data_IF_266295021320
#
_entry.id   IF_266295021320
#
_cell.length_a   1.000
_cell.length_b   1.000
_cell.length_c   1.000
_cell.angle_alpha   90.00
_cell.angle_beta   90.00
_cell.angle_gamma   90.00
#
_symmetry.space_group_name_H-M   'P 1'
#
loop_
_entity.id
_entity.type
_entity.pdbx_description
1 polymer ?
#
# COMPACT_ATOMS: atom_id res chain seq x y z
N UNK A 1 -14.48 26.04 7.17
CA UNK A 1 -14.85 24.36 6.78
C UNK A 1 -14.34 24.24 5.10
N UNK A 2 -13.11 23.95 4.49
CA UNK A 2 -13.24 23.56 3.70
C UNK A 2 -14.24 22.87 3.13
N UNK A 3 -14.72 23.00 1.81
CA UNK A 3 -15.74 22.47 1.23
C UNK A 3 -15.66 20.91 0.90
N UNK A 4 -16.02 19.91 1.61
CA UNK A 4 -15.54 18.57 1.22
C UNK A 4 -15.72 18.27 -0.48
N UNK A 5 -16.51 18.62 -1.29
CA UNK A 5 -16.95 18.88 -2.30
C UNK A 5 -16.88 19.77 -3.17
N UNK A 6 -15.36 19.48 -4.18
CA UNK A 6 -14.80 20.70 -4.72
C UNK A 6 -14.96 19.99 -6.71
N UNK A 7 -14.89 20.63 -7.56
CA UNK A 7 -15.23 20.40 -8.69
C UNK A 7 -14.60 19.23 -9.17
N UNK A 8 -12.96 19.24 -8.83
CA UNK A 8 -12.33 18.03 -8.69
C UNK A 8 -12.58 16.80 -8.35
N UNK A 9 -12.65 17.24 -6.94
CA UNK A 9 -13.36 15.68 -6.34
C UNK A 9 -14.35 14.91 -7.29
N UNK A 10 -15.47 15.95 -7.21
CA UNK A 10 -16.57 15.38 -8.36
C UNK A 10 -16.40 14.72 -9.71
N UNK A 11 -15.53 15.70 -9.96
CA UNK A 11 -15.25 14.63 -11.24
C UNK A 11 -14.10 13.40 -10.95
N UNK A 12 -13.37 13.31 -10.21
CA UNK A 12 -12.72 12.08 -9.76
C UNK A 12 -13.86 10.81 -9.53
N UNK A 13 -14.71 11.59 -8.46
CA UNK A 13 -15.74 10.00 -8.32
C UNK A 13 -16.86 10.15 -9.47
N UNK A 14 -17.35 10.76 -10.01
CA UNK A 14 -17.61 10.55 -11.54
C UNK A 14 -17.11 9.63 -12.05
N UNK A 15 -15.70 9.71 -12.22
CA UNK A 15 -15.06 8.75 -13.17
C UNK A 15 -15.18 7.33 -12.46
N UNK A 16 -15.24 7.25 -11.45
CA UNK A 16 -15.14 5.80 -10.90
C UNK A 16 -16.85 5.27 -10.99
N UNK A 17 -17.44 6.13 -10.92
CA UNK A 17 -19.51 6.13 -11.08
C UNK A 17 -19.35 5.40 -12.14
N UNK A 18 -18.66 5.55 -13.59
CA UNK A 18 -18.76 5.61 -14.84
C UNK A 18 -18.14 4.51 -15.10
N UNK A 19 -17.24 3.91 -14.99
CA UNK A 19 -16.70 2.47 -14.70
C UNK A 19 -17.67 1.35 -14.11
N UNK A 20 -17.56 1.94 -12.49
CA UNK A 20 -18.77 1.06 -11.48
C UNK A 20 -19.49 0.32 -12.07
N UNK A 21 -20.44 -0.20 -13.04
CA UNK A 21 -21.38 -0.98 -13.95
C UNK A 21 -20.64 -1.86 -14.28
N UNK A 22 -19.37 -1.72 -14.49
CA UNK A 22 -18.40 -2.73 -14.94
C UNK A 22 -18.06 -3.34 -13.83
N UNK A 23 -17.60 -2.63 -13.14
CA UNK A 23 -17.00 -3.14 -11.81
C UNK A 23 -18.31 -4.40 -10.89
N UNK A 24 -19.23 -3.40 -11.01
CA UNK A 24 -20.54 -4.38 -10.50
C UNK A 24 -20.88 -5.86 -11.25
N UNK A 25 -20.05 -5.94 -12.54
CA UNK A 25 -20.91 -6.56 -13.14
C UNK A 25 -19.84 -7.76 -13.26
N UNK A 26 -18.76 -7.91 -13.27
CA UNK A 26 -17.61 -8.42 -12.75
C UNK A 26 -17.22 -8.81 -11.63
N UNK A 27 -17.90 -8.55 -10.63
CA UNK A 27 -18.11 -8.63 -9.26
C UNK A 27 -18.47 -10.51 -8.63
N UNK A 28 -19.48 -10.93 -9.00
CA UNK A 28 -19.94 -12.44 -8.60
C UNK A 28 -19.38 -13.53 -9.12
N UNK A 29 -18.52 -13.13 -10.69
CA UNK A 29 -17.12 -13.76 -10.52
C UNK A 29 -16.32 -13.85 -10.10
N UNK A 30 -15.45 -12.64 -9.89
CA UNK A 30 -14.40 -12.12 -8.96
C UNK A 30 -14.62 -13.24 -7.61
N UNK A 31 -16.16 -13.06 -7.21
CA UNK A 31 -16.43 -13.92 -5.54
C UNK A 31 -16.09 -15.30 -5.59
N UNK A 32 -17.25 -15.60 -6.64
CA UNK A 32 -17.30 -17.02 -6.62
C UNK A 32 -15.88 -17.86 -7.42
N UNK A 33 -14.80 -17.58 -8.38
CA UNK A 33 -13.40 -17.52 -8.25
C UNK A 33 -12.58 -17.87 -7.46
N UNK A 34 -12.95 -16.73 -6.00
CA UNK A 34 -11.88 -16.12 -5.29
C UNK A 34 -10.54 -15.46 -5.85
N UNK A 35 -10.64 -15.06 -7.63
CA UNK A 35 -9.66 -14.52 -8.38
C UNK A 35 -9.54 -12.53 -8.17
N UNK A 36 -8.58 -12.57 -8.11
CA UNK A 36 -7.95 -11.00 -8.41
C UNK A 36 -8.60 -10.42 -9.36
N UNK A 37 -9.32 -8.95 -8.67
CA UNK A 37 -10.25 -8.18 -10.10
C UNK A 37 -9.22 -7.50 -11.44
N UNK A 38 -8.06 -8.27 -12.37
CA UNK A 38 -7.21 -7.84 -12.74
C UNK A 38 -7.90 -6.85 -13.94
N UNK A 39 -9.51 -7.19 -14.41
CA UNK A 39 -9.69 -6.43 -15.69
C UNK A 39 -10.06 -5.21 -14.60
N UNK A 40 -10.65 -4.73 -13.68
CA UNK A 40 -10.83 -3.49 -12.78
C UNK A 40 -9.70 -2.84 -12.88
N UNK A 41 -8.69 -3.64 -12.29
CA UNK A 41 -7.52 -2.95 -12.42
C UNK A 41 -6.86 -2.45 -13.84
N UNK A 42 -7.15 -2.44 -14.59
CA UNK A 42 -6.57 -2.38 -15.95
C UNK A 42 -7.54 -1.01 -16.14
N UNK A 43 -8.83 -1.15 -15.96
CA UNK A 43 -9.64 0.28 -15.92
C UNK A 43 -9.29 1.29 -15.39
N UNK A 44 -8.66 1.07 -14.11
CA UNK A 44 -8.16 1.94 -13.36
C UNK A 44 -6.51 2.46 -13.36
N UNK A 45 -5.94 1.50 -13.99
CA UNK A 45 -4.33 2.19 -14.83
C UNK A 45 -4.72 3.33 -15.73
N UNK A 46 -5.65 2.42 -16.55
CA UNK A 46 -6.14 3.68 -18.26
C UNK A 46 -6.22 4.88 -17.31
N UNK A 47 -7.30 4.75 -16.44
CA UNK A 47 -8.09 5.98 -16.10
C UNK A 47 -6.85 7.15 -14.93
N UNK A 48 -6.06 6.55 -14.78
CA UNK A 48 -4.61 7.18 -13.78
C UNK A 48 -5.24 6.73 -12.69
N UNK A 49 -6.02 6.07 -12.01
CA UNK A 49 -6.42 5.98 -10.81
C UNK A 49 -5.38 5.37 -10.05
N UNK A 50 -4.17 4.72 -10.56
CA UNK A 50 -3.48 4.14 -9.67
C UNK A 50 -2.49 5.17 -8.69
N UNK A 51 -2.61 6.10 -9.52
CA UNK A 51 -1.64 7.51 -8.95
C UNK A 51 -2.35 8.42 -8.35
N UNK A 52 -3.70 8.00 -7.72
CA UNK A 52 -4.66 8.95 -6.82
C UNK A 52 -4.27 9.85 -6.37
N UNK A 53 -3.20 9.22 -5.34
CA UNK A 53 -2.67 10.52 -4.68
C UNK A 53 -1.27 11.01 -4.56
N UNK A 54 -0.65 10.50 -6.04
CA UNK A 54 0.06 11.06 -6.24
C UNK A 54 0.40 12.62 -7.03
N UNK A 55 1.37 13.30 -6.17
CA UNK A 55 1.27 14.92 -6.82
C UNK A 55 0.87 15.10 -8.47
N UNK A 56 0.15 15.70 -9.17
CA UNK A 56 0.24 15.95 -10.81
C UNK A 56 1.71 16.45 -11.03
N UNK A 57 2.52 17.37 -10.42
CA UNK A 57 3.84 16.96 -10.45
C UNK A 57 4.63 15.99 -10.76
N UNK A 58 4.22 14.88 -10.40
CA UNK A 58 4.82 13.85 -10.63
C UNK A 58 4.25 13.01 -11.84
N UNK A 59 3.08 13.46 -12.40
CA UNK A 59 1.94 12.65 -13.32
C UNK A 59 0.87 12.13 -12.35
N UNK A 60 0.83 12.47 -11.07
CA UNK A 60 -0.70 11.72 -10.63
C UNK A 60 -1.70 12.51 -10.70
N UNK A 61 -2.25 12.01 -10.24
CA UNK A 61 -4.33 12.87 -9.81
C UNK A 61 -4.24 13.56 -8.85
N UNK A 62 -3.20 14.11 -7.85
CA UNK A 62 -3.05 15.06 -6.71
C UNK A 62 -4.36 14.71 -6.05
N UNK A 63 -4.94 13.95 -5.74
CA UNK A 63 -5.81 13.56 -4.37
C UNK A 63 -5.42 13.27 -3.34
N UNK A 64 -6.05 13.91 -2.49
CA UNK A 64 -6.16 13.96 -1.10
C UNK A 64 -6.33 12.94 -0.32
N UNK A 65 -6.57 13.22 0.83
CA UNK A 65 -7.03 12.33 1.81
C UNK A 65 -8.94 12.13 2.03
N UNK A 66 -9.16 13.35 1.47
CA UNK A 66 -10.67 13.19 1.29
C UNK A 66 -10.57 12.71 0.06
N UNK A 67 -10.23 13.06 -0.85
CA UNK A 67 -10.31 12.68 -2.38
C UNK A 67 -10.14 11.30 -2.77
N UNK A 68 -9.08 10.56 -1.80
CA UNK A 68 -8.85 8.89 -1.45
C UNK A 68 -10.24 8.22 -1.11
N UNK A 69 -10.84 8.75 0.33
CA UNK A 69 -12.09 8.47 0.75
C UNK A 69 -13.27 8.60 0.12
N UNK A 70 -13.79 9.35 -0.76
CA UNK A 70 -15.06 9.42 -1.74
C UNK A 70 -14.41 8.37 -2.95
N UNK A 71 -13.59 8.39 -3.31
CA UNK A 71 -13.02 7.76 -4.57
C UNK A 71 -13.44 6.28 -4.29
N UNK A 72 -12.45 6.07 -2.78
CA UNK A 72 -12.89 4.48 -2.05
C UNK A 72 -14.20 4.24 -2.02
N UNK A 73 -15.21 5.04 -1.36
CA UNK A 73 -16.34 4.44 -1.06
C UNK A 73 -17.05 4.20 -1.95
N UNK A 74 -17.13 5.36 -3.63
CA UNK A 74 -17.47 4.67 -4.43
C UNK A 74 -17.12 3.46 -5.24
N UNK A 75 -16.03 3.39 -5.24
CA UNK A 75 -15.54 1.83 -5.78
C UNK A 75 -16.24 0.71 -5.03
N UNK A 76 -16.18 1.29 -3.50
CA UNK A 76 -16.98 0.31 -2.50
C UNK A 76 -18.52 -0.31 -3.20
N UNK A 77 -18.94 0.55 -3.67
CA UNK A 77 -20.43 0.85 -3.89
C UNK A 77 -20.83 -0.40 -5.31
N UNK A 78 -19.44 -0.61 -5.83
CA UNK A 78 -19.48 -1.30 -6.99
C UNK A 78 -18.48 -2.93 -7.14
N UNK A 79 -17.34 -2.50 -6.38
CA UNK A 79 -16.69 -3.68 -6.20
C UNK A 79 -15.80 -3.81 -4.70
N UNK A 80 -16.67 -4.61 -3.53
CA UNK A 80 -15.72 -3.98 -2.54
C UNK A 80 -14.17 -4.85 -2.71
N UNK A 81 -13.84 -5.88 -2.91
CA UNK A 81 -12.75 -6.39 -3.20
C UNK A 81 -11.36 -5.70 -3.73
N UNK A 82 -12.32 -4.90 -4.54
CA UNK A 82 -11.16 -3.94 -5.64
C UNK A 82 -10.83 -2.63 -4.68
N UNK A 83 -11.89 -2.32 -4.11
CA UNK A 83 -12.04 -0.90 -3.16
C UNK A 83 -10.99 -1.47 -2.21
N UNK A 84 -11.27 -2.59 -1.36
CA UNK A 84 -9.79 -2.81 -0.39
C UNK A 84 -8.85 -2.90 -0.85
N UNK A 85 -8.48 -3.75 -2.12
CA UNK A 85 -7.09 -3.59 -2.75
C UNK A 85 -6.69 -2.27 -3.34
N UNK A 86 -7.56 -1.35 -3.78
CA UNK A 86 -7.13 -0.10 -4.25
C UNK A 86 -6.66 0.92 -2.64
N UNK A 87 -7.08 0.39 -1.86
CA UNK A 87 -6.66 1.03 -0.83
C UNK A 87 -5.99 0.73 -0.23
N UNK A 88 -4.99 -0.74 -0.28
CA UNK A 88 -3.31 -0.80 0.25
C UNK A 88 -2.79 -0.29 -0.72
N UNK A 89 -3.13 -0.13 -1.96
CA UNK A 89 -2.32 0.40 -3.41
C UNK A 89 -1.55 1.67 -2.89
N UNK A 90 -3.41 2.58 -2.73
CA UNK A 90 -3.13 4.31 -2.41
C UNK A 90 -2.90 4.51 -1.45
N UNK A 91 -2.80 3.56 -0.44
CA UNK A 91 -2.38 4.21 1.23
C UNK A 91 -0.99 3.98 1.47
N UNK A 92 -0.29 3.37 0.53
CA UNK A 92 1.34 3.08 0.41
C UNK A 92 1.56 4.47 -0.60
N UNK A 93 0.95 5.08 -1.45
CA UNK A 93 1.40 6.29 -2.42
C UNK A 93 1.07 7.17 -1.64
N UNK A 94 -0.03 7.43 -0.46
CA UNK A 94 -0.16 8.75 0.27
C UNK A 94 0.68 8.54 1.43
N UNK A 95 1.35 7.57 2.12
CA UNK A 95 2.03 7.24 3.20
C UNK A 95 3.44 8.38 2.83
N UNK A 96 4.13 7.73 1.81
CA UNK A 96 5.35 8.18 1.19
C UNK A 96 4.70 9.48 0.79
N UNK A 97 3.77 9.99 0.27
CA UNK A 97 3.64 11.26 0.12
C UNK A 97 3.21 12.28 1.51
N UNK A 98 2.27 12.82 1.24
CA UNK A 98 1.62 13.48 1.87
C UNK A 98 1.90 13.64 3.79
N UNK A 99 1.65 12.25 3.90
CA UNK A 99 1.74 12.13 5.47
C UNK A 99 2.97 12.12 5.91
N UNK A 100 4.15 11.56 4.57
CA UNK A 100 5.86 11.89 5.34
C UNK A 100 5.69 12.98 5.06
N UNK A 101 4.92 14.24 4.36
CA UNK A 101 5.80 15.58 4.50
C UNK A 101 5.78 16.74 6.24
N UNK A 102 4.82 15.66 6.78
CA UNK A 102 4.81 16.12 7.92
C UNK A 102 5.78 16.17 9.19
N UNK A 103 6.52 14.72 8.77
CA UNK A 103 8.01 14.19 10.01
C UNK A 103 9.05 14.89 9.42
N UNK A 104 9.37 14.81 10.73
CA UNK A 104 10.34 15.48 11.15
C UNK A 104 11.89 14.50 10.53
N UNK A 105 12.46 15.38 9.52
CA UNK A 105 13.46 14.67 9.00
C UNK A 105 14.84 15.95 9.01
N UNK A 106 16.04 15.34 8.68
CA UNK A 106 16.81 16.53 8.73
C UNK A 106 17.24 16.50 7.16
N UNK A 107 17.65 17.59 6.47
CA UNK A 107 17.53 17.89 5.20
C UNK A 107 17.92 16.63 4.20
N UNK A 108 19.11 15.74 5.10
CA UNK A 108 19.88 14.82 4.43
C UNK A 108 18.82 13.79 4.36
N UNK A 109 18.01 12.98 5.62
CA UNK A 109 16.97 12.24 5.60
C UNK A 109 15.90 12.72 4.28
N UNK A 110 15.58 14.55 4.30
CA UNK A 110 14.99 14.90 3.59
C UNK A 110 15.06 14.31 2.15
N UNK A 111 15.96 14.93 1.93
CA UNK A 111 16.73 15.03 0.05
C UNK A 111 16.45 13.21 -0.21
N UNK A 112 16.83 12.08 1.10
CA UNK A 112 17.07 10.72 0.17
C UNK A 112 15.50 10.39 0.15
N UNK A 113 14.82 10.58 1.40
CA UNK A 113 13.29 10.48 1.33
C UNK A 113 12.71 11.07 -0.28
N UNK A 114 12.98 12.08 -0.72
CA UNK A 114 12.82 12.79 -1.89
C UNK A 114 12.71 11.93 -3.20
N UNK A 115 13.93 11.62 -3.16
CA UNK A 115 14.47 10.50 -4.33
C UNK A 115 14.08 9.35 -4.23
N UNK A 116 13.96 8.32 -2.98
CA UNK A 116 12.74 7.11 -2.83
C UNK A 116 11.85 7.13 -3.31
N UNK A 117 10.79 8.17 -2.43
CA UNK A 117 9.44 8.26 -3.42
C UNK A 117 9.46 8.85 -4.90
N UNK A 118 10.32 9.84 -5.18
CA UNK A 118 10.18 9.91 -6.68
C UNK A 118 10.14 8.96 -7.46
N UNK A 119 10.92 7.87 -7.23
CA UNK A 119 11.50 6.42 -7.66
C UNK A 119 10.19 5.44 -7.53
N UNK A 120 9.64 5.71 -6.37
CA UNK A 120 8.27 4.97 -6.11
C UNK A 120 7.04 5.29 -6.99
N UNK A 121 6.87 6.45 -7.14
CA UNK A 121 5.78 7.25 -7.82
C UNK A 121 5.69 7.17 -9.06
N UNK A 122 7.18 7.01 -9.66
CA UNK A 122 7.72 6.89 -11.52
C UNK A 122 7.39 5.59 -11.40
N UNK A 123 7.80 4.74 -10.72
CA UNK A 123 7.16 3.03 -10.62
C UNK A 123 5.89 2.58 -10.93
N UNK A 124 4.95 3.84 -10.56
CA UNK A 124 3.42 3.67 -10.19
C UNK A 124 2.95 4.43 -11.37
N UNK A 125 3.39 5.30 -11.75
CA UNK A 125 2.90 5.83 -13.27
C UNK A 125 3.33 5.51 -14.46
N UNK A 126 4.57 5.38 -14.58
CA UNK A 126 5.34 4.60 -15.99
C UNK A 126 5.11 3.34 -16.05
N UNK A 127 4.98 2.58 -15.05
CA UNK A 127 5.00 0.63 -15.48
C UNK A 127 3.83 0.41 -14.57
N UNK A 128 2.95 0.98 -14.35
CA UNK A 128 1.63 0.72 -13.39
C UNK A 128 1.90 -0.04 -12.04
N UNK A 129 3.20 -0.05 -11.83
CA UNK A 129 3.47 -1.12 -10.55
C UNK A 129 2.07 -0.96 -9.55
N UNK A 130 2.36 -2.33 -8.32
CA UNK A 130 1.15 -1.77 -7.71
C UNK A 130 2.03 -2.47 -6.03
N UNK A 131 1.61 -1.39 -5.29
CA UNK A 131 2.30 -1.78 -4.05
C UNK A 131 1.10 -2.77 -3.12
N UNK A 132 1.32 -3.48 -2.24
CA UNK A 132 0.86 -3.87 -1.14
C UNK A 132 1.29 -3.48 0.14
N UNK A 133 0.48 -3.20 0.87
CA UNK A 133 1.11 -3.03 2.31
C UNK A 133 0.07 -3.87 3.47
N UNK A 134 1.22 -5.14 3.87
CA UNK A 134 0.57 -6.20 4.90
C UNK A 134 1.03 -5.96 5.86
N UNK A 135 0.38 -5.93 6.92
CA UNK A 135 1.18 -5.00 8.37
C UNK A 135 0.61 -6.35 8.99
N UNK A 136 -0.05 -6.81 9.37
CA UNK A 136 -0.76 -7.51 10.45
C UNK A 136 0.51 -9.03 10.30
N UNK A 137 0.74 -9.54 11.23
CA UNK A 137 1.62 -10.89 11.68
C UNK A 137 0.86 -11.82 12.29
N UNK A 138 -0.45 -11.90 12.58
CA UNK A 138 -1.27 -12.95 13.45
C UNK A 138 -1.03 -12.73 15.03
N UNK A 139 -0.78 -11.92 15.65
CA UNK A 139 0.25 -11.79 17.05
C UNK A 139 -0.97 -11.20 17.66
N UNK A 140 -1.45 -11.62 19.05
CA UNK A 140 -1.92 -10.56 19.87
C UNK A 140 -1.57 -9.17 20.21
N UNK A 141 -2.00 -8.64 20.43
CA UNK A 141 -1.75 -7.33 20.86
C UNK A 141 -0.65 -7.05 22.23
N UNK A 142 0.52 -6.89 22.03
CA UNK A 142 1.03 -7.09 23.14
C UNK A 142 2.15 -8.00 23.31
N UNK A 143 2.43 -9.16 22.28
CA UNK A 143 3.02 -10.29 22.15
C UNK A 143 4.84 -10.05 22.07
N UNK A 144 4.22 -8.81 21.10
CA UNK A 144 5.91 -8.40 20.96
C UNK A 144 6.07 -6.66 21.41
N UNK A 145 6.94 -6.20 21.32
CA UNK A 145 7.28 -4.90 21.13
C UNK A 145 7.23 -4.63 20.05
N UNK A 146 6.77 -3.40 19.09
CA UNK A 146 6.99 -3.34 18.02
C UNK A 146 6.37 -4.70 16.72
N UNK A 147 6.70 -4.66 15.49
CA UNK A 147 7.05 -5.78 14.99
C UNK A 147 7.76 -7.14 15.03
N UNK A 148 7.26 -7.99 14.76
CA UNK A 148 8.20 -9.34 14.92
C UNK A 148 9.01 -9.53 13.50
N UNK A 149 8.73 -9.37 12.61
CA UNK A 149 9.16 -9.34 10.93
C UNK A 149 10.70 -8.73 11.41
N UNK A 150 11.51 -9.47 11.08
CA UNK A 150 13.45 -8.71 11.79
C UNK A 150 14.28 -8.38 10.22
N UNK A 151 14.89 -7.45 10.31
CA UNK A 151 15.92 -7.35 8.96
C UNK A 151 17.26 -7.23 9.39
N UNK A 152 18.29 -7.94 8.64
CA UNK A 152 19.62 -8.06 8.89
C UNK A 152 20.09 -6.80 7.82
N UNK A 153 20.92 -5.65 8.48
CA UNK A 153 21.56 -4.81 7.42
C UNK A 153 22.77 -5.58 6.12
N UNK A 154 22.58 -5.90 5.21
CA UNK A 154 24.08 -6.35 4.79
C UNK A 154 24.72 -5.38 3.89
N UNK A 155 25.41 -5.74 2.58
CA UNK A 155 26.11 -4.52 1.48
C UNK A 155 24.58 -4.54 0.73
N UNK A 156 24.08 -3.29 0.09
CA UNK A 156 23.52 -2.89 -0.18
C UNK A 156 21.76 -3.01 0.03
N UNK A 157 21.40 -3.23 1.36
CA UNK A 157 20.41 -3.10 1.80
C UNK A 157 19.83 -4.36 2.58
N UNK A 158 19.31 -5.09 3.18
CA UNK A 158 18.78 -6.09 4.25
C UNK A 158 18.00 -6.78 3.55
N UNK A 159 18.52 -8.13 4.53
CA UNK A 159 17.45 -9.47 4.31
C UNK A 159 16.62 -9.34 5.47
N UNK A 160 15.65 -9.66 5.12
CA UNK A 160 14.37 -9.78 5.68
C UNK A 160 13.55 -10.98 5.98
N UNK A 161 12.98 -11.17 7.21
CA UNK A 161 12.86 -12.55 7.81
C UNK A 161 11.63 -12.57 8.68
N UNK A 162 10.66 -12.95 8.47
CA UNK A 162 9.62 -12.88 9.24
C UNK A 162 8.14 -13.42 8.74
N UNK A 163 7.03 -12.97 8.81
CA UNK A 163 5.58 -13.88 8.39
C UNK A 163 4.84 -12.35 8.80
N UNK A 164 3.58 -12.31 7.79
CA UNK A 164 2.87 -11.41 7.31
C UNK A 164 1.24 -12.05 6.69
N UNK A 165 0.11 -11.87 7.90
CA UNK A 165 -1.18 -12.24 7.76
C UNK A 165 -2.37 -11.16 7.07
N UNK A 166 -3.07 -11.84 6.16
CA UNK A 166 -4.10 -11.07 5.23
C UNK A 166 -3.50 -10.32 4.47
N UNK A 167 -2.46 -10.72 4.03
CA UNK A 167 -1.45 -9.95 2.92
C UNK A 167 -2.12 -9.54 2.04
N UNK A 168 -3.21 -8.89 1.54
CA UNK A 168 -4.14 -8.59 0.26
C UNK A 168 -3.19 -7.87 -0.74
N UNK A 169 -3.28 -8.18 -1.82
CA UNK A 169 -2.43 -8.03 -3.49
C UNK A 169 -1.47 -9.12 -3.42
N UNK A 170 -1.53 -10.44 -2.11
CA UNK A 170 -0.18 -11.13 -1.98
C UNK A 170 0.29 -12.18 -3.69
N UNK A 171 -0.53 -11.88 -4.24
CA UNK A 171 0.08 -12.41 -5.63
C UNK A 171 0.44 -11.53 -7.00
N UNK A 172 0.16 -10.03 -6.70
CA UNK A 172 -0.43 -9.42 -7.84
C UNK A 172 0.22 -8.20 -7.93
N UNK A 173 0.65 -8.15 -6.68
CA UNK A 173 1.56 -6.39 -6.12
C UNK A 173 3.32 -6.80 -6.35
N UNK A 174 3.77 -5.74 -7.19
CA UNK A 174 5.04 -5.61 -7.93
C UNK A 174 6.10 -5.32 -6.55
N UNK A 175 5.51 -4.66 -5.53
CA UNK A 175 6.59 -4.70 -3.96
C UNK A 175 5.24 -4.89 -2.80
N UNK A 176 5.82 -5.63 -1.98
CA UNK A 176 5.20 -5.80 -0.34
C UNK A 176 5.96 -4.69 0.46
N UNK A 177 5.20 -3.42 1.13
CA UNK A 177 5.78 -2.86 1.95
C UNK A 177 5.33 -3.09 2.99
N UNK A 178 6.24 -3.25 3.74
CA UNK A 178 6.34 -3.87 5.14
C UNK A 178 7.24 -3.48 5.83
N UNK A 179 6.49 -3.25 7.25
CA UNK A 179 7.05 -2.81 8.58
C UNK A 179 7.77 -4.30 9.31
N UNK A 180 8.77 -3.74 9.78
CA UNK A 180 9.81 -4.29 10.61
C UNK A 180 11.22 -3.73 11.35
N UNK A 181 11.18 -4.45 12.05
CA UNK A 181 12.23 -3.92 13.41
C UNK A 181 14.04 -4.29 12.55
N UNK A 182 15.23 -3.31 12.61
CA UNK A 182 15.86 -3.65 12.20
C UNK A 182 17.08 -4.27 13.22
N UNK A 183 18.02 -5.07 13.15
CA UNK A 183 18.93 -5.41 14.09
C UNK A 183 19.67 -4.35 14.21
N UNK A 184 20.10 -4.21 15.69
CA UNK A 184 20.39 -3.01 16.53
C UNK A 184 20.17 -1.65 16.36
N UNK A 185 18.80 -1.91 16.21
CA UNK A 185 18.23 -0.37 15.71
C UNK A 185 16.32 -1.24 16.43
N UNK A 186 16.00 0.31 17.49
CA UNK A 186 14.77 -0.07 17.92
C UNK A 186 12.91 1.17 17.21
N UNK A 187 13.40 1.14 16.29
CA UNK A 187 13.31 2.12 15.34
C UNK A 187 12.10 1.34 14.32
N UNK A 188 10.83 1.42 14.37
CA UNK A 188 10.25 0.72 12.69
C UNK A 188 10.36 1.09 11.57
N UNK A 189 11.15 0.58 10.99
CA UNK A 189 11.20 0.35 9.32
C UNK A 189 10.51 0.04 8.50
N UNK A 190 10.05 0.78 7.09
CA UNK A 190 8.96 0.51 6.12
C UNK A 190 10.03 0.00 5.17
N UNK A 191 10.05 -1.24 4.43
CA UNK A 191 10.39 -1.40 3.74
C UNK A 191 9.68 -2.02 2.08
N UNK A 192 10.30 -1.68 1.36
CA UNK A 192 9.32 -2.00 0.18
C UNK A 192 9.94 -3.46 -0.65
N UNK A 193 9.65 -4.72 0.04
CA UNK A 193 10.49 -5.83 -0.48
C UNK A 193 9.75 -6.39 -1.86
N UNK A 194 11.14 -6.35 -3.25
CA UNK A 194 9.87 -7.07 -4.48
C UNK A 194 9.26 -8.61 -4.15
N UNK A 195 8.67 -8.43 -4.71
CA UNK A 195 7.99 -9.72 -5.00
C UNK A 195 8.61 -10.97 -5.28
N UNK A 196 9.16 -10.62 -6.12
CA UNK A 196 10.13 -12.00 -7.13
C UNK A 196 11.50 -12.11 -6.38
N UNK A 197 11.74 -11.57 -5.36
CA UNK A 197 13.12 -12.02 -4.20
C UNK A 197 12.92 -13.11 -3.92
N UNK A 198 14.29 -13.60 -4.12
CA UNK A 198 14.36 -14.85 -3.21
C UNK A 198 14.13 -14.75 -1.58
N UNK A 199 13.42 -16.31 -1.05
CA UNK A 199 12.70 -15.79 -0.06
C UNK A 199 11.63 -15.00 0.24
N UNK A 200 10.36 -14.71 -0.45
CA UNK A 200 9.26 -14.45 -0.43
C UNK A 200 8.67 -15.76 -1.02
N UNK A 201 7.68 -15.92 -0.21
CA UNK A 201 6.84 -16.92 0.05
C UNK A 201 5.50 -16.77 0.07
N UNK A 202 4.65 -17.13 -0.95
CA UNK A 202 3.07 -16.90 -0.36
C UNK A 202 2.62 -18.18 0.01
N UNK A 203 2.10 -18.20 1.23
CA UNK A 203 1.06 -19.16 1.75
C UNK A 203 -0.34 -19.32 2.02
N UNK A 204 -0.87 -20.77 2.12
CA UNK A 204 -2.24 -20.47 2.03
C UNK A 204 -2.86 -20.60 1.43
N UNK A 205 -4.25 -20.89 1.50
CA UNK A 205 -5.52 -20.24 0.54
C UNK A 205 -6.06 -19.00 1.07
N UNK A 206 -6.87 -18.35 -0.02
CA UNK A 206 -7.70 -17.09 0.13
C UNK A 206 -9.21 -17.84 0.50
N UNK A 207 -9.51 -18.02 1.00
CA UNK A 207 -11.26 -18.74 0.80
C UNK A 207 -12.40 -17.99 1.46
N UNK A 208 -12.20 -17.02 2.06
CA UNK A 208 -12.92 -16.92 3.26
C UNK A 208 -14.51 -16.40 2.75
N UNK A 209 -15.33 -15.89 3.90
CA UNK A 209 -16.97 -15.76 3.75
C UNK A 209 -17.45 -14.90 2.63
N UNK A 210 -16.37 -13.65 2.54
CA UNK A 210 -16.64 -12.62 1.79
C UNK A 210 -14.95 -11.83 1.06
N UNK A 211 -15.34 -10.84 0.50
CA UNK A 211 -13.86 -9.89 -0.01
C UNK A 211 -13.26 -11.49 -0.47
N UNK A 212 -13.46 -12.32 -1.41
CA UNK A 212 -12.91 -13.49 -1.85
C UNK A 212 -11.64 -13.22 -2.94
N UNK A 213 -12.22 -11.75 -3.81
CA UNK A 213 -11.22 -11.04 -4.53
C UNK A 213 -9.86 -10.47 -3.86
N UNK A 214 -9.77 -10.04 -3.17
CA UNK A 214 -8.54 -9.64 -2.26
C UNK A 214 -7.44 -10.55 -2.37
N UNK A 215 -7.26 -11.56 -2.49
CA UNK A 215 -5.99 -12.24 -3.02
C UNK A 215 -4.94 -12.17 -1.42
N UNK A 216 -5.69 -11.99 -0.33
CA UNK A 216 -5.55 -11.21 0.85
C UNK A 216 -4.52 -12.53 1.57
N UNK A 217 -3.80 -13.48 1.09
CA UNK A 217 -2.51 -14.65 1.37
C UNK A 217 -1.55 -14.34 2.79
N UNK A 218 -1.07 -15.37 2.86
CA UNK A 218 -0.21 -14.97 3.88
C UNK A 218 1.28 -15.24 3.22
N UNK A 219 2.23 -13.65 3.72
CA UNK A 219 3.49 -13.86 3.36
C UNK A 219 4.54 -14.11 3.89
N UNK A 220 5.48 -15.10 3.85
CA UNK A 220 6.81 -15.65 4.45
C UNK A 220 8.00 -15.01 4.01
N UNK A 221 8.73 -14.65 4.73
CA UNK A 221 9.96 -13.83 4.55
C UNK A 221 11.35 -14.70 4.73
N UNK A 222 12.06 -15.40 4.23
CA UNK A 222 13.05 -16.23 4.46
C UNK A 222 14.56 -16.05 3.82
N UNK A 223 15.15 -14.34 5.00
CA UNK A 223 16.37 -14.07 3.94
C UNK A 223 15.59 -13.11 2.66
N UNK A 224 14.94 -12.81 2.43
CA UNK A 224 13.89 -11.94 1.32
C UNK A 224 15.03 -10.87 0.99
N UNK A 225 15.72 -10.72 0.38
CA UNK A 225 16.76 -9.35 -0.17
C UNK A 225 15.71 -7.88 -0.39
N UNK A 226 16.06 -7.21 0.12
CA UNK A 226 15.80 -5.25 0.42
C UNK A 226 16.71 -4.79 -0.02
N UNK A 227 16.29 -4.03 -1.46
CA UNK A 227 17.35 -2.80 -2.01
C UNK A 227 17.35 -1.81 -0.48
N UNK A 228 18.19 -1.01 -0.51
CA UNK A 228 18.51 0.25 0.56
C UNK A 228 17.42 1.20 -0.21
N UNK A 229 17.53 1.42 -1.01
CA UNK A 229 16.71 2.04 -2.05
C UNK A 229 15.08 2.25 -1.73
N UNK A 230 14.94 0.92 -1.09
CA UNK A 230 13.48 0.27 -1.19
C UNK A 230 13.70 0.98 0.37
N UNK A 231 14.10 1.48 1.21
CA UNK A 231 13.28 1.83 2.40
C UNK A 231 12.61 3.29 2.27
N UNK A 232 11.40 3.36 2.29
CA UNK A 232 10.81 4.88 1.93
C UNK A 232 10.30 5.45 2.67
N UNK A 233 10.27 5.40 3.74
CA UNK A 233 10.96 6.34 5.07
C UNK A 233 11.61 6.03 5.98
N UNK A 234 12.22 7.39 6.61
CA UNK A 234 13.72 7.29 7.33
C UNK A 234 13.29 6.45 8.63
N UNK A 235 14.40 6.19 9.39
CA UNK A 235 14.06 5.24 10.39
C UNK A 235 13.05 5.99 11.31
N UNK A 236 12.13 5.29 12.10
CA UNK A 236 11.13 5.55 12.50
C UNK A 236 10.04 6.91 12.29
N UNK A 237 10.16 7.23 11.00
CA UNK A 237 9.17 7.81 10.00
C UNK A 237 7.71 7.29 10.70
N UNK A 238 7.79 6.03 10.62
CA UNK A 238 6.72 4.88 11.18
C UNK A 238 6.03 5.12 12.54
N UNK A 239 6.62 5.94 13.33
CA UNK A 239 6.44 5.39 14.51
C UNK A 239 6.19 6.73 14.69
N UNK A 240 6.46 7.99 13.66
CA UNK A 240 6.58 9.46 14.07
C UNK A 240 4.51 9.78 13.78
N UNK A 241 4.69 8.69 12.38
CA UNK A 241 3.30 8.79 11.91
C UNK A 241 2.22 8.30 12.85
N UNK A 242 2.56 7.37 13.12
CA UNK A 242 2.01 6.13 14.61
C UNK A 242 1.39 7.55 15.41
N UNK A 243 2.01 7.95 15.73
CA UNK A 243 1.60 8.97 16.70
C UNK A 243 1.22 10.32 16.52
N UNK A 244 1.59 10.91 15.55
CA UNK A 244 0.67 12.19 14.90
C UNK A 244 -0.67 11.97 14.27
N UNK A 245 -0.74 11.00 14.14
CA UNK A 245 -2.46 9.95 13.45
C UNK A 245 -2.87 9.02 13.62
N UNK A 246 -3.43 9.11 14.77
CA UNK A 246 -3.34 7.78 16.00
C UNK A 246 -4.76 7.12 15.05
N UNK A 247 -5.24 8.13 13.83
CA UNK A 247 -6.75 6.80 13.25
C UNK A 247 -5.94 6.55 11.94
N UNK A 248 -4.12 6.62 11.54
CA UNK A 248 -3.88 5.90 10.37
C UNK A 248 -4.36 4.62 10.15
N UNK A 249 -3.84 3.52 11.58
CA UNK A 249 -4.47 2.42 11.51
C UNK A 249 -5.81 2.02 11.12
N UNK A 250 -6.83 3.10 11.49
CA UNK A 250 -8.23 3.01 11.43
C UNK A 250 -8.92 3.72 10.23
N UNK A 251 -8.27 4.12 9.35
CA UNK A 251 -9.04 4.58 8.41
C UNK A 251 -7.68 3.89 7.02
N UNK A 252 -6.36 3.42 7.69
CA UNK A 252 -6.24 3.01 5.77
C UNK A 252 -6.00 1.14 6.14
N UNK A 253 -6.17 0.71 7.05
CA UNK A 253 -5.97 -0.71 7.50
C UNK A 253 -7.80 -1.27 7.71
#
# INVERSE_FOLDING_TARGET
MSEIWTSRRRELVASIAQMGPAFAARAGEVDREAAFPHENYADLREAGFLGLCIPESHGGLGGDFVTYALVSEELGRHCGSTALTFNMHTATTMLVGQIADDLDMTDEERAVHEERRSELWRGVIAEGRLHAQPFSEGLAPGETAGFAARAVPVDGGYLLTGRKVFASLSEVADLHNVTCMVEGDDRVRFLGVPADADGVIIEGDWDPLGMRGTNSRNLVFDGAFVPAENEFLPPGGFDQMATRWPYFYTTLT
#
